data_IF_005400619225
#
_entry.id   IF_005400619225
#
_cell.length_a   1.000
_cell.length_b   1.000
_cell.length_c   1.000
_cell.angle_alpha   90.00
_cell.angle_beta   90.00
_cell.angle_gamma   90.00
#
_symmetry.space_group_name_H-M   'P 1'
#
loop_
_entity.id
_entity.type
_entity.pdbx_description
1 polymer ?
#
# COMPACT_ATOMS: atom_id res chain seq x y z
N UNK A 1 50.80 -16.46 3.14
CA UNK A 1 49.61 -16.66 2.55
C UNK A 1 48.58 -16.56 3.15
N UNK A 2 47.37 -15.31 2.47
CA UNK A 2 46.53 -14.53 3.43
C UNK A 2 45.41 -15.68 2.55
N UNK A 3 44.64 -16.89 3.87
CA UNK A 3 43.37 -16.98 3.38
C UNK A 3 42.66 -15.85 4.21
N UNK A 4 41.79 -15.37 3.34
CA UNK A 4 40.09 -14.92 3.84
C UNK A 4 39.60 -15.86 4.58
N UNK A 5 39.40 -16.56 5.47
CA UNK A 5 38.08 -16.84 5.81
C UNK A 5 36.71 -16.68 6.30
N UNK A 6 35.86 -16.90 5.34
CA UNK A 6 34.33 -16.82 5.98
C UNK A 6 33.50 -17.97 6.27
N UNK A 7 33.07 -17.40 7.27
CA UNK A 7 32.54 -18.15 8.60
C UNK A 7 30.96 -17.72 8.55
N UNK A 8 30.02 -18.87 8.45
CA UNK A 8 28.50 -18.29 7.62
C UNK A 8 28.16 -19.13 9.23
N UNK A 9 26.92 -18.29 9.36
CA UNK A 9 26.07 -18.06 10.42
C UNK A 9 24.70 -18.83 10.48
N UNK A 10 24.35 -19.80 11.28
CA UNK A 10 22.56 -20.03 10.65
C UNK A 10 21.60 -20.37 12.24
N UNK A 11 20.38 -20.01 12.27
CA UNK A 11 18.93 -19.33 13.11
C UNK A 11 17.97 -20.13 12.78
N UNK A 12 17.29 -20.81 14.20
CA UNK A 12 15.96 -21.65 14.75
C UNK A 12 15.91 -21.60 16.02
N UNK A 13 14.99 -21.00 16.99
CA UNK A 13 14.01 -21.35 18.47
C UNK A 13 13.81 -20.24 19.45
N UNK A 14 12.53 -19.73 19.53
CA UNK A 14 12.08 -19.81 21.09
C UNK A 14 12.99 -18.72 22.30
N UNK A 15 12.11 -17.49 22.69
CA UNK A 15 11.32 -16.64 24.11
C UNK A 15 10.55 -15.51 23.58
N UNK A 16 9.48 -15.07 24.85
CA UNK A 16 8.62 -14.32 24.91
C UNK A 16 9.40 -13.18 25.30
N UNK A 17 8.78 -11.44 24.93
CA UNK A 17 8.38 -10.34 25.49
C UNK A 17 7.24 -9.47 25.19
N UNK A 18 6.67 -8.72 25.96
CA UNK A 18 5.42 -8.19 25.64
C UNK A 18 5.45 -6.64 25.46
N UNK A 19 4.95 -6.02 24.83
CA UNK A 19 3.99 -4.68 24.57
C UNK A 19 4.78 -3.60 23.89
N UNK A 20 4.23 -2.90 23.68
CA UNK A 20 2.68 -1.83 23.19
C UNK A 20 2.95 -1.17 21.86
N UNK A 21 1.97 -1.35 20.75
CA UNK A 21 1.60 -0.26 20.08
C UNK A 21 1.69 -0.56 18.37
N UNK A 22 -0.30 -1.40 18.22
CA UNK A 22 -0.62 -1.84 17.07
C UNK A 22 -1.35 -1.22 16.60
N UNK A 23 -1.15 -0.90 15.15
CA UNK A 23 -2.31 -1.36 13.84
C UNK A 23 -1.56 -1.44 12.89
N UNK A 24 -2.58 -2.59 12.38
CA UNK A 24 -2.59 -3.63 11.68
C UNK A 24 -1.56 -4.15 10.92
N UNK A 25 -2.22 -5.54 10.49
CA UNK A 25 -2.00 -6.79 9.50
C UNK A 25 -0.29 -6.91 8.58
N UNK A 26 0.13 -8.02 9.61
CA UNK A 26 1.55 -8.88 8.91
C UNK A 26 2.38 -9.53 9.88
N UNK A 27 2.55 -10.98 9.83
CA UNK A 27 4.30 -11.08 10.81
C UNK A 27 4.95 -11.34 10.53
N UNK A 28 5.92 -9.98 10.25
CA UNK A 28 7.10 -10.26 9.17
C UNK A 28 8.15 -9.81 10.01
N UNK A 29 8.89 -10.96 10.97
CA UNK A 29 10.38 -10.65 11.18
C UNK A 29 11.14 -10.02 10.50
N UNK A 30 12.23 -9.34 10.51
CA UNK A 30 13.34 -9.03 9.47
C UNK A 30 14.69 -9.27 10.67
N UNK A 31 15.86 -9.86 10.63
CA UNK A 31 16.72 -10.13 11.01
C UNK A 31 18.21 -9.43 9.74
N UNK A 32 19.06 -8.74 10.80
CA UNK A 32 20.02 -7.82 10.10
C UNK A 32 21.50 -8.33 10.57
N UNK A 33 22.26 -8.83 10.44
CA UNK A 33 23.84 -9.07 10.32
C UNK A 33 24.42 -8.50 9.35
N UNK A 34 25.12 -7.24 9.38
CA UNK A 34 25.86 -6.47 8.76
C UNK A 34 26.99 -7.36 7.85
N UNK A 35 27.09 -7.62 6.65
CA UNK A 35 26.25 -7.70 5.45
C UNK A 35 25.18 -8.39 4.91
N UNK A 36 24.69 -9.57 6.00
CA UNK A 36 22.99 -10.24 5.52
C UNK A 36 22.62 -9.71 6.13
N UNK A 37 21.12 -9.72 5.09
CA UNK A 37 19.43 -9.84 5.41
C UNK A 37 18.56 -10.60 5.26
N UNK A 38 17.36 -10.89 5.94
CA UNK A 38 16.70 -12.08 5.67
C UNK A 38 15.12 -11.83 6.29
N UNK A 39 13.96 -11.38 5.83
CA UNK A 39 12.41 -11.17 6.09
C UNK A 39 11.71 -12.19 6.29
N UNK A 40 10.90 -12.22 6.87
CA UNK A 40 9.39 -13.23 6.73
C UNK A 40 8.19 -12.50 6.09
N UNK A 41 7.05 -13.33 5.64
CA UNK A 41 5.80 -13.06 5.59
C UNK A 41 5.12 -13.57 6.21
N UNK A 42 3.57 -12.74 5.73
CA UNK A 42 2.43 -13.11 6.15
C UNK A 42 2.20 -14.04 7.48
N UNK A 43 2.21 -15.28 6.33
CA UNK A 43 1.81 -16.77 6.72
C UNK A 43 3.08 -17.48 6.97
N UNK A 44 3.99 -17.00 7.03
CA UNK A 44 5.73 -17.76 8.09
C UNK A 44 6.47 -16.27 8.14
N UNK A 45 6.81 -16.10 9.37
CA UNK A 45 7.58 -15.14 10.20
C UNK A 45 8.81 -16.11 10.45
N UNK A 46 8.91 -17.73 10.79
CA UNK A 46 10.17 -17.96 10.81
C UNK A 46 10.80 -18.16 9.74
N UNK A 47 12.50 -17.47 10.55
CA UNK A 47 13.70 -17.18 8.82
C UNK A 47 15.02 -17.83 9.67
N UNK A 48 15.75 -18.54 8.49
CA UNK A 48 16.78 -18.61 9.21
C UNK A 48 17.33 -17.74 8.03
N UNK A 49 18.70 -17.02 8.76
CA UNK A 49 19.70 -16.28 8.11
C UNK A 49 20.92 -17.22 7.90
N UNK A 50 21.36 -17.49 7.00
CA UNK A 50 23.33 -17.76 6.56
C UNK A 50 23.80 -17.13 6.05
N UNK A 51 24.88 -16.07 6.92
CA UNK A 51 25.75 -15.42 5.77
C UNK A 51 27.17 -15.44 6.67
N UNK A 52 28.14 -15.51 5.53
CA UNK A 52 29.42 -15.06 5.85
C UNK A 52 29.88 -14.13 6.70
N UNK A 53 30.41 -13.91 7.60
CA UNK A 53 31.16 -13.39 8.26
C UNK A 53 32.52 -13.30 8.94
N UNK A 54 33.19 -11.88 9.18
CA UNK A 54 34.48 -11.66 8.57
C UNK A 54 35.16 -11.42 10.40
N UNK A 55 35.95 -12.55 11.07
CA UNK A 55 36.69 -12.22 12.08
C UNK A 55 37.78 -12.30 12.83
N UNK A 56 38.02 -11.48 13.27
CA UNK A 56 39.63 -10.83 13.79
C UNK A 56 40.15 -11.89 14.98
N UNK A 57 41.36 -11.90 15.33
CA UNK A 57 42.18 -12.62 16.57
C UNK A 57 41.20 -12.14 17.71
N UNK A 58 41.46 -12.36 19.08
CA UNK A 58 40.58 -11.83 19.59
C UNK A 58 39.03 -11.50 19.88
N UNK A 59 38.83 -11.03 20.83
CA UNK A 59 37.41 -10.75 21.02
C UNK A 59 36.69 -9.86 19.95
N UNK A 60 35.76 -10.56 19.46
CA UNK A 60 34.66 -10.05 18.35
C UNK A 60 32.93 -9.84 18.89
N UNK A 61 32.92 -8.39 18.27
CA UNK A 61 31.46 -8.23 18.62
C UNK A 61 30.58 -8.33 17.81
N UNK A 62 29.08 -9.15 18.14
CA UNK A 62 28.61 -9.20 17.07
C UNK A 62 27.13 -8.70 17.42
N UNK A 63 26.79 -7.95 16.59
CA UNK A 63 25.35 -7.28 16.67
C UNK A 63 24.40 -7.73 15.75
N UNK A 64 23.02 -8.14 16.58
CA UNK A 64 22.66 -8.59 15.76
C UNK A 64 21.63 -7.72 15.55
N UNK A 65 20.56 -7.28 14.77
CA UNK A 65 19.33 -6.40 14.62
C UNK A 65 17.99 -7.27 14.44
N UNK A 66 17.29 -7.41 15.56
CA UNK A 66 15.90 -8.10 15.21
C UNK A 66 14.37 -7.12 14.96
N UNK A 67 13.46 -7.02 14.02
CA UNK A 67 12.63 -6.17 13.92
C UNK A 67 11.51 -6.82 13.55
N UNK A 68 10.14 -6.22 14.47
CA UNK A 68 8.65 -6.97 13.76
C UNK A 68 8.20 -6.15 12.89
N UNK A 69 7.10 -6.33 11.98
CA UNK A 69 6.46 -5.75 11.19
C UNK A 69 5.49 -6.09 12.03
N UNK A 70 4.17 -5.27 12.52
CA UNK A 70 3.65 -5.77 13.35
C UNK A 70 3.04 -7.16 14.43
N UNK A 71 2.28 -7.58 14.68
CA UNK A 71 2.30 -8.68 15.92
C UNK A 71 1.16 -9.67 15.01
N UNK A 72 0.86 -10.82 15.44
CA UNK A 72 -0.02 -11.79 15.07
C UNK A 72 -1.37 -11.46 15.63
N UNK A 73 -2.26 -11.27 15.30
CA UNK A 73 -3.37 -11.01 15.55
C UNK A 73 -4.86 -11.79 15.52
N UNK A 74 -4.24 -12.70 14.62
CA UNK A 74 -5.62 -13.66 14.40
C UNK A 74 -4.80 -15.85 14.77
N UNK A 75 -5.67 -16.31 15.18
CA UNK A 75 -5.53 -17.73 15.35
C UNK A 75 -5.49 -18.44 16.80
N UNK A 76 -5.05 -19.21 17.44
CA UNK A 76 -5.43 -20.06 18.19
C UNK A 76 -3.83 -19.95 19.22
N UNK A 77 -3.88 -19.33 20.32
CA UNK A 77 -2.62 -19.06 21.19
C UNK A 77 -2.06 -18.20 20.55
N UNK A 78 -1.97 -17.46 19.38
CA UNK A 78 -1.07 -16.44 19.03
C UNK A 78 -0.39 -15.68 19.59
N UNK A 79 -1.34 -14.84 20.98
CA UNK A 79 -0.30 -14.51 21.94
C UNK A 79 0.65 -14.88 22.78
N UNK A 80 0.72 -15.96 22.41
CA UNK A 80 1.92 -16.96 23.06
C UNK A 80 3.37 -17.71 22.36
N UNK A 81 2.60 -16.81 21.17
CA UNK A 81 3.85 -16.90 20.05
C UNK A 81 4.42 -15.42 19.82
N UNK A 82 5.84 -15.49 20.36
CA UNK A 82 6.86 -14.71 20.13
C UNK A 82 7.62 -14.09 18.38
N UNK A 83 8.12 -13.06 19.32
CA UNK A 83 9.03 -12.57 17.75
C UNK A 83 10.33 -12.30 18.45
N UNK A 84 11.41 -12.47 17.54
CA UNK A 84 12.98 -12.15 18.04
C UNK A 84 13.74 -13.21 16.97
N UNK A 85 14.88 -12.71 17.64
CA UNK A 85 16.00 -13.81 18.05
C UNK A 85 15.85 -14.93 18.88
N UNK A 86 15.31 -15.92 18.15
CA UNK A 86 15.47 -17.22 18.85
C UNK A 86 16.48 -18.19 18.75
N UNK A 87 16.96 -19.18 19.29
CA UNK A 87 18.04 -20.31 18.57
C UNK A 87 18.48 -20.77 17.58
N UNK A 88 19.07 -22.02 17.57
CA UNK A 88 20.33 -22.01 17.87
C UNK A 88 21.14 -20.38 17.02
N UNK A 89 21.89 -19.90 17.60
CA UNK A 89 22.65 -19.06 17.00
C UNK A 89 24.05 -19.36 17.03
N UNK A 90 24.55 -20.02 15.74
CA UNK A 90 25.75 -20.86 15.52
C UNK A 90 26.96 -20.50 14.26
N UNK A 91 28.08 -19.96 14.90
CA UNK A 91 29.10 -19.52 14.29
C UNK A 91 29.72 -21.65 13.76
N UNK A 92 29.50 -20.99 12.31
CA UNK A 92 30.44 -22.33 11.74
C UNK A 92 31.56 -22.06 10.82
N UNK A 93 32.82 -22.92 10.47
CA UNK A 93 34.09 -22.97 10.01
C UNK A 93 34.99 -24.02 10.00
N UNK A 94 36.19 -23.71 9.74
CA UNK A 94 37.04 -24.54 9.61
C UNK A 94 37.31 -25.96 10.66
N UNK A 95 37.10 -25.45 12.19
CA UNK A 95 37.41 -25.95 13.27
C UNK A 95 36.17 -26.77 13.87
N UNK A 96 35.36 -26.60 12.98
CA UNK A 96 34.00 -26.85 13.67
C UNK A 96 32.77 -25.86 13.94
N UNK A 97 31.79 -26.16 14.56
CA UNK A 97 31.01 -25.17 14.94
C UNK A 97 30.78 -24.92 16.49
N UNK A 98 30.45 -23.40 16.80
CA UNK A 98 30.35 -23.08 17.74
C UNK A 98 28.98 -22.43 18.21
N UNK A 99 28.04 -23.66 18.91
CA UNK A 99 26.68 -22.47 19.57
C UNK A 99 26.83 -21.61 20.88
N UNK A 100 25.98 -20.15 19.97
CA UNK A 100 26.04 -19.24 20.91
C UNK A 100 25.18 -18.79 21.62
N UNK A 101 24.03 -20.03 21.47
CA UNK A 101 22.71 -19.83 22.44
C UNK A 101 22.65 -19.72 23.26
N UNK A 102 23.37 -20.31 24.55
CA UNK A 102 23.60 -20.25 25.89
C UNK A 102 24.87 -19.33 26.06
N UNK A 103 25.29 -18.64 25.50
CA UNK A 103 26.07 -17.95 25.53
C UNK A 103 25.41 -16.28 26.19
N UNK A 104 26.57 -15.51 26.87
CA UNK A 104 25.85 -14.07 27.62
C UNK A 104 25.76 -13.12 26.56
N UNK A 105 24.55 -13.17 26.49
CA UNK A 105 23.94 -11.42 25.15
C UNK A 105 23.27 -10.51 26.31
N UNK A 106 23.90 -9.70 25.43
CA UNK A 106 23.68 -7.93 26.12
C UNK A 106 22.03 -7.70 24.77
N UNK A 107 21.01 -6.88 25.84
CA UNK A 107 20.10 -6.02 24.76
C UNK A 107 20.23 -5.16 24.97
N UNK A 108 19.49 -4.19 23.75
CA UNK A 108 19.15 -2.80 23.43
C UNK A 108 17.46 -3.01 23.05
N UNK A 109 16.82 -2.28 23.42
CA UNK A 109 15.26 -2.01 23.08
C UNK A 109 15.09 -0.51 22.28
N UNK A 110 15.22 -0.82 21.21
CA UNK A 110 15.17 0.64 19.77
C UNK A 110 15.75 0.86 19.37
N UNK A 111 16.09 2.22 18.83
CA UNK A 111 16.99 2.23 18.12
C UNK A 111 17.07 3.77 18.69
N UNK A 112 18.82 4.21 18.82
CA UNK A 112 19.46 5.01 18.90
C UNK A 112 18.51 6.52 18.91
N UNK A 113 18.33 6.66 17.68
CA UNK A 113 17.80 8.01 17.08
C UNK A 113 15.57 7.68 17.78
N UNK A 114 15.38 6.45 18.01
CA UNK A 114 14.23 6.93 19.04
C UNK A 114 14.39 7.32 20.14
N UNK A 115 15.81 7.27 20.94
CA UNK A 115 15.52 7.64 22.13
C UNK A 115 15.67 9.03 22.27
N UNK A 116 16.44 9.30 20.90
CA UNK A 116 17.00 10.75 21.00
C UNK A 116 15.62 11.45 20.16
N UNK A 117 14.75 10.84 20.29
CA UNK A 117 13.26 11.53 19.86
C UNK A 117 13.85 12.35 18.33
N UNK A 118 14.42 11.86 17.75
CA UNK A 118 14.87 12.99 16.02
C UNK A 118 13.48 12.96 14.92
N UNK A 119 12.76 12.08 15.33
CA UNK A 119 11.26 12.58 14.56
C UNK A 119 10.88 13.61 15.34
N UNK A 120 10.71 14.63 16.39
CA UNK A 120 10.47 15.43 16.97
C UNK A 120 11.54 16.64 16.71
N UNK A 121 10.47 17.65 15.87
CA UNK A 121 11.31 19.08 14.88
C UNK A 121 11.55 19.63 16.02
N UNK A 122 10.42 19.95 17.33
CA UNK A 122 11.10 20.82 18.19
C UNK A 122 12.18 20.65 19.34
N UNK A 123 12.57 19.38 19.28
CA UNK A 123 13.80 18.99 20.01
C UNK A 123 15.19 19.54 19.74
N UNK A 124 15.84 19.94 20.86
CA UNK A 124 17.60 20.17 20.56
C UNK A 124 17.79 19.03 19.72
N UNK A 125 17.97 18.62 18.82
CA UNK A 125 18.25 17.60 18.08
C UNK A 125 20.00 17.46 17.95
N UNK A 126 20.64 15.88 18.52
CA UNK A 126 22.13 16.32 17.52
C UNK A 126 23.07 16.26 16.55
N UNK A 127 24.08 16.83 15.92
CA UNK A 127 24.32 17.27 15.13
C UNK A 127 24.02 16.45 13.72
N UNK A 128 22.99 17.35 12.93
CA UNK A 128 22.55 16.81 11.42
C UNK A 128 23.66 16.93 10.45
N UNK A 129 24.40 15.91 9.69
CA UNK A 129 25.28 16.74 9.19
C UNK A 129 24.44 16.32 7.53
N UNK A 130 24.58 18.33 7.64
CA UNK A 130 24.25 19.05 6.60
C UNK A 130 25.02 18.90 5.32
N UNK A 131 25.33 18.03 4.74
CA UNK A 131 26.64 18.35 3.52
C UNK A 131 26.38 17.71 2.27
N UNK A 132 26.65 18.74 0.95
CA UNK A 132 26.02 18.23 -0.24
C UNK A 132 26.00 16.68 -0.72
N UNK A 133 26.70 16.08 0.10
CA UNK A 133 26.66 14.11 0.14
C UNK A 133 26.09 13.68 1.12
N UNK A 134 24.91 13.74 1.21
CA UNK A 134 24.38 13.00 2.16
C UNK A 134 24.59 11.23 1.56
N UNK A 135 24.12 10.87 2.61
CA UNK A 135 24.38 8.78 2.22
C UNK A 135 23.64 8.57 1.86
N UNK A 136 23.70 7.79 0.23
CA UNK A 136 22.61 7.06 -0.27
C UNK A 136 23.27 5.35 -0.13
N UNK A 137 21.91 4.15 0.02
CA UNK A 137 21.91 3.32 -0.02
C UNK A 137 22.87 2.47 0.86
N UNK A 138 23.14 3.57 2.45
CA UNK A 138 23.54 2.62 3.81
C UNK A 138 22.40 2.78 4.85
N UNK A 139 22.42 1.63 5.03
CA UNK A 139 21.22 1.33 5.97
C UNK A 139 21.57 1.81 7.55
N UNK A 140 20.37 1.61 7.86
CA UNK A 140 20.25 2.28 9.77
C UNK A 140 20.35 4.04 9.30
N UNK A 141 19.77 4.62 8.57
CA UNK A 141 20.14 5.99 8.37
C UNK A 141 18.78 6.81 8.38
N UNK A 142 18.94 8.06 9.44
CA UNK A 142 18.08 8.91 9.70
C UNK A 142 18.10 10.39 8.49
N UNK A 143 17.26 10.20 7.43
CA UNK A 143 17.24 11.56 6.98
C UNK A 143 16.13 12.84 7.70
N UNK A 144 16.31 13.85 7.27
CA UNK A 144 15.45 14.88 7.12
C UNK A 144 15.70 16.30 6.73
N UNK A 145 14.50 16.07 6.08
CA UNK A 145 14.37 17.62 5.55
C UNK A 145 12.89 18.28 5.19
N UNK A 146 12.63 19.46 4.51
CA UNK A 146 11.78 20.52 4.72
C UNK A 146 10.75 20.48 3.41
N UNK A 147 9.58 20.67 3.40
CA UNK A 147 8.67 20.47 2.00
C UNK A 147 7.77 21.60 2.14
N UNK A 148 7.04 21.88 1.10
CA UNK A 148 6.10 22.74 1.06
C UNK A 148 4.81 22.15 0.86
N UNK A 149 3.46 22.80 1.79
CA UNK A 149 2.15 21.85 1.64
C UNK A 149 1.60 22.32 0.14
N UNK A 150 1.24 20.84 -0.90
CA UNK A 150 0.81 20.51 -2.09
C UNK A 150 -0.83 21.72 -1.80
N UNK A 151 -0.98 22.17 -2.67
CA UNK A 151 -2.17 23.10 -3.21
C UNK A 151 -3.71 22.07 -2.92
N UNK A 152 -4.33 22.81 -2.75
CA UNK A 152 -6.01 22.58 -3.06
C UNK A 152 -6.22 21.28 -1.81
N UNK A 153 -7.17 20.43 -1.54
CA UNK A 153 -7.63 19.73 -0.22
C UNK A 153 -7.59 18.21 -0.97
N UNK A 154 -7.05 17.58 -2.09
CA UNK A 154 -6.74 16.72 -2.22
C UNK A 154 -5.93 15.80 -1.44
N UNK A 155 -5.99 14.61 -1.35
CA UNK A 155 -5.36 13.52 -0.12
C UNK A 155 -4.65 13.75 -0.55
N UNK A 156 -2.92 13.81 0.48
CA UNK A 156 -1.61 14.31 -0.44
C UNK A 156 -1.18 12.39 0.45
N UNK A 157 -0.11 12.00 -0.40
CA UNK A 157 0.41 10.99 -0.24
C UNK A 157 2.39 11.32 -0.45
N UNK A 158 2.74 10.33 -0.04
CA UNK A 158 4.56 10.56 -0.40
C UNK A 158 4.52 9.05 -1.05
N UNK A 159 5.12 8.88 -2.08
CA UNK A 159 5.53 7.93 -3.08
C UNK A 159 7.34 7.90 -2.65
N UNK A 160 7.31 6.89 -1.81
CA UNK A 160 9.20 6.64 -0.75
C UNK A 160 9.38 5.37 -2.51
N UNK A 161 9.34 5.50 -3.25
CA UNK A 161 9.87 4.80 -4.56
C UNK A 161 11.53 5.31 -4.50
N UNK A 162 12.14 4.21 -4.51
CA UNK A 162 13.98 4.64 -4.68
C UNK A 162 14.57 4.30 -3.01
N UNK A 163 13.48 4.40 -2.03
CA UNK A 163 13.56 3.91 -0.86
C UNK A 163 14.16 2.34 -0.52
N UNK A 164 13.92 1.99 1.30
CA UNK A 164 14.43 0.93 1.08
C UNK A 164 12.93 0.18 2.10
N UNK A 165 13.27 0.01 3.19
CA UNK A 165 11.98 -0.01 4.05
C UNK A 165 12.58 1.05 5.23
N UNK A 166 11.08 1.27 6.10
CA UNK A 166 11.42 2.26 7.64
C UNK A 166 10.07 2.86 8.06
N UNK A 167 10.42 4.03 8.60
CA UNK A 167 8.68 5.13 9.24
C UNK A 167 9.47 5.94 8.81
N UNK A 168 8.56 7.07 8.54
CA UNK A 168 8.57 8.20 8.31
C UNK A 168 7.46 8.89 9.58
N UNK A 169 7.86 10.68 9.67
CA UNK A 169 7.49 11.15 10.39
C UNK A 169 6.86 12.90 9.79
N UNK A 170 5.56 13.25 9.76
CA UNK A 170 5.59 14.42 9.16
C UNK A 170 5.37 15.44 10.11
N UNK A 171 5.77 16.48 10.59
CA UNK A 171 5.66 17.47 11.66
C UNK A 171 5.44 16.85 13.28
N UNK A 172 6.72 15.50 13.08
CA UNK A 172 6.55 15.09 14.66
C UNK A 172 5.40 13.84 14.82
N UNK A 173 4.47 13.68 13.62
CA UNK A 173 3.47 12.88 13.84
C UNK A 173 4.01 11.33 12.59
N UNK A 174 4.16 9.92 13.40
CA UNK A 174 3.94 9.17 12.16
C UNK A 174 3.05 8.92 11.33
N UNK A 175 3.53 8.74 10.30
CA UNK A 175 2.64 8.74 9.08
C UNK A 175 2.71 6.81 8.93
N UNK A 176 3.62 6.38 9.90
CA UNK A 176 3.34 4.79 9.39
C UNK A 176 4.80 4.53 8.85
N UNK A 177 4.73 3.22 8.70
CA UNK A 177 6.21 2.19 7.85
C UNK A 177 5.92 2.54 6.58
N UNK A 178 7.11 2.21 6.02
CA UNK A 178 6.95 2.19 4.47
C UNK A 178 7.95 0.98 4.09
N UNK A 179 7.67 0.03 3.39
CA UNK A 179 8.58 -0.90 2.93
C UNK A 179 8.34 -0.91 1.30
N UNK A 180 8.67 0.08 0.22
CA UNK A 180 8.52 -0.10 -1.26
C UNK A 180 9.27 -1.55 -1.97
N UNK A 181 10.13 -1.50 -1.26
CA UNK A 181 11.09 -2.62 -1.21
C UNK A 181 10.47 -4.34 -1.33
N UNK A 182 9.15 -4.22 -0.75
CA UNK A 182 8.18 -5.37 -0.51
C UNK A 182 7.65 -5.57 -1.68
N UNK A 183 7.75 -6.63 -2.68
CA UNK A 183 6.98 -6.37 -4.04
C UNK A 183 5.83 -7.83 -3.55
N UNK A 184 5.19 -7.38 -4.46
CA UNK A 184 3.39 -8.37 -4.22
C UNK A 184 4.21 -9.51 -5.26
N UNK A 185 3.66 -10.84 -4.86
CA UNK A 185 3.59 -12.25 -5.81
C UNK A 185 3.54 -11.67 -6.86
N UNK A 186 4.29 -12.23 -8.46
CA UNK A 186 4.54 -12.30 -9.02
C UNK A 186 3.25 -12.96 -9.98
N UNK A 187 2.56 -14.11 -9.31
CA UNK A 187 1.02 -14.42 -10.33
C UNK A 187 -0.13 -14.27 -8.95
N UNK A 188 -1.20 -14.63 -8.99
CA UNK A 188 -2.70 -14.47 -8.52
C UNK A 188 -3.28 -13.20 -9.06
N UNK A 189 -3.11 -12.27 -9.97
CA UNK A 189 -3.66 -11.55 -10.05
C UNK A 189 -4.34 -11.82 -11.65
N UNK A 190 -5.54 -11.17 -11.74
CA UNK A 190 -6.76 -11.47 -12.39
C UNK A 190 -6.67 -10.57 -13.71
N UNK A 191 -6.85 -10.45 -15.22
CA UNK A 191 -7.09 -9.35 -15.87
C UNK A 191 -8.44 -8.65 -15.84
N UNK A 192 -9.62 -9.65 -15.83
CA UNK A 192 -10.94 -9.04 -15.44
C UNK A 192 -11.51 -9.96 -14.18
N UNK A 193 -11.85 -9.03 -13.13
CA UNK A 193 -12.66 -9.58 -12.27
C UNK A 193 -14.48 -8.97 -12.37
N UNK A 194 -15.24 -10.24 -12.20
CA UNK A 194 -16.41 -10.08 -11.81
C UNK A 194 -17.47 -10.09 -10.96
N UNK A 195 -17.95 -9.62 -10.47
CA UNK A 195 -18.95 -9.25 -9.04
C UNK A 195 -19.39 -10.61 -9.04
N UNK A 196 -20.43 -11.12 -10.04
CA UNK A 196 -21.37 -12.11 -10.40
C UNK A 196 -20.41 -13.48 -9.70
N UNK A 197 -21.16 -14.41 -9.13
CA UNK A 197 -20.49 -16.01 -8.44
C UNK A 197 -19.84 -15.81 -7.21
N UNK A 198 -19.52 -16.87 -6.75
CA UNK A 198 -18.57 -16.77 -5.24
C UNK A 198 -17.44 -16.02 -5.35
N UNK A 199 -17.23 -15.57 -3.92
CA UNK A 199 -15.90 -14.80 -3.69
C UNK A 199 -14.82 -15.14 -2.79
N UNK A 200 -14.12 -15.25 -3.17
CA UNK A 200 -12.59 -15.17 -2.24
C UNK A 200 -11.86 -14.40 -2.22
N UNK A 201 -11.07 -14.04 -1.36
CA UNK A 201 -9.78 -12.74 -1.10
C UNK A 201 -8.82 -12.76 -2.67
N UNK A 202 -8.84 -13.65 -3.39
CA UNK A 202 -7.60 -13.85 -4.34
C UNK A 202 -8.71 -13.53 -5.83
N UNK A 203 -9.70 -13.33 -5.42
CA UNK A 203 -11.05 -13.44 -7.23
C UNK A 203 -10.15 -12.06 -7.49
N UNK A 204 -10.25 -11.49 -7.14
CA UNK A 204 -10.10 -9.85 -7.80
C UNK A 204 -8.62 -9.23 -7.92
N UNK A 205 -7.12 -9.62 -7.21
CA UNK A 205 -6.03 -9.28 -7.38
C UNK A 205 -6.00 -8.50 -7.93
N UNK A 206 -5.05 -6.77 -8.01
CA UNK A 206 -4.56 -6.48 -8.95
C UNK A 206 -3.01 -6.53 -8.48
N UNK A 207 -1.77 -5.65 -9.52
CA UNK A 207 -0.68 -4.86 -9.23
C UNK A 207 0.26 -6.16 -8.75
N UNK A 208 0.36 -7.20 -9.58
CA UNK A 208 1.14 -8.43 -9.41
C UNK A 208 2.57 -7.83 -9.67
N UNK A 209 3.94 -8.63 -9.03
CA UNK A 209 5.14 -8.02 -9.19
C UNK A 209 5.43 -6.32 -9.32
N UNK A 210 4.93 -5.90 -8.87
CA UNK A 210 4.75 -4.42 -7.98
C UNK A 210 5.24 -4.42 -6.66
N UNK A 211 5.73 -3.24 -6.16
CA UNK A 211 5.72 -2.54 -4.58
C UNK A 211 4.27 -3.00 -4.31
N UNK A 212 3.93 -3.60 -3.19
CA UNK A 212 3.05 -3.75 -2.03
C UNK A 212 1.93 -2.31 -1.89
N UNK A 213 3.13 -1.33 -1.52
CA UNK A 213 2.38 -0.47 -1.67
C UNK A 213 3.38 1.16 -2.02
N UNK A 214 3.06 1.47 -2.77
CA UNK A 214 3.83 2.61 -3.06
C UNK A 214 3.44 3.92 -2.92
N UNK A 215 2.55 4.20 -2.51
CA UNK A 215 1.79 5.67 -2.14
C UNK A 215 1.66 5.87 -0.38
N UNK A 216 2.16 6.71 0.13
CA UNK A 216 2.14 6.60 1.22
C UNK A 216 1.24 7.97 2.49
N UNK A 217 0.27 7.75 2.60
CA UNK A 217 -0.69 8.80 2.99
C UNK A 217 -0.70 9.46 4.40
N UNK A 218 -0.41 10.91 3.88
CA UNK A 218 -0.51 12.37 4.63
C UNK A 218 -1.42 12.84 5.07
N UNK A 219 -2.09 12.40 6.52
CA UNK A 219 -3.13 13.34 6.74
C UNK A 219 -3.15 14.94 6.63
N UNK A 220 -3.89 15.53 5.82
CA UNK A 220 -4.12 16.84 5.63
C UNK A 220 -3.93 17.92 6.92
N UNK A 221 -4.41 17.68 8.24
CA UNK A 221 -4.46 17.88 9.23
C UNK A 221 -2.97 18.11 9.98
N UNK A 222 -2.40 16.94 10.00
CA UNK A 222 -0.89 16.83 9.72
C UNK A 222 0.47 18.04 9.08
N UNK A 223 -0.11 18.68 8.06
CA UNK A 223 0.22 19.86 7.34
C UNK A 223 -0.06 21.01 7.87
N UNK A 224 1.07 22.25 8.34
CA UNK A 224 1.17 23.48 8.23
C UNK A 224 1.20 24.13 7.07
N UNK A 225 0.24 25.25 6.94
CA UNK A 225 0.72 26.47 5.86
C UNK A 225 1.81 26.56 6.11
N UNK A 226 2.46 26.54 4.81
CA UNK A 226 4.00 26.73 4.13
C UNK A 226 4.88 25.81 3.84
N UNK A 227 5.45 25.49 5.25
CA UNK A 227 6.94 24.42 5.56
C UNK A 227 6.18 23.60 7.08
N UNK A 228 6.80 22.50 5.83
CA UNK A 228 6.90 20.91 7.47
C UNK A 228 8.08 20.41 7.20
N UNK A 229 7.88 19.86 8.15
CA UNK A 229 9.33 19.13 8.58
C UNK A 229 8.84 17.49 7.89
N UNK A 230 10.08 16.63 7.45
CA UNK A 230 10.01 15.21 7.51
C UNK A 230 10.93 14.87 7.68
N UNK A 231 10.85 13.69 8.63
CA UNK A 231 12.10 12.94 9.33
C UNK A 231 11.50 11.69 8.62
N UNK A 232 12.91 10.66 8.10
CA UNK A 232 12.77 9.47 8.17
C UNK A 232 13.99 8.84 8.63
N UNK A 233 13.32 7.57 9.15
CA UNK A 233 14.32 6.07 9.43
C UNK A 233 14.31 5.28 8.43
N UNK A 234 15.78 5.30 7.68
CA UNK A 234 15.88 4.06 6.09
C UNK A 234 16.40 3.55 6.94
N UNK A 235 15.83 1.74 6.78
CA UNK A 235 16.50 0.57 7.34
C UNK A 235 17.21 -0.31 6.78
N UNK A 236 17.27 0.09 5.62
CA UNK A 236 17.38 -0.97 4.01
C UNK A 236 18.84 -0.28 3.39
N UNK A 237 18.17 0.72 3.18
CA UNK A 237 18.87 1.86 2.60
C UNK A 237 18.20 2.34 1.37
N UNK A 238 18.29 3.48 0.60
CA UNK A 238 17.96 3.91 -0.42
C UNK A 238 18.57 5.42 -0.56
N UNK A 239 17.71 5.64 -1.62
CA UNK A 239 18.14 7.18 -2.33
C UNK A 239 17.00 8.42 -1.91
N UNK A 240 17.21 9.33 -0.92
CA UNK A 240 16.08 9.98 -0.40
C UNK A 240 15.58 10.78 -1.99
N UNK A 241 16.53 10.97 -2.84
CA UNK A 241 16.39 12.39 -3.73
C UNK A 241 15.29 11.37 -4.66
N UNK A 242 14.72 10.94 -4.52
CA UNK A 242 13.55 9.48 -5.49
C UNK A 242 12.19 10.07 -4.86
N UNK A 243 12.42 10.69 -3.60
CA UNK A 243 11.51 10.72 -2.77
C UNK A 243 10.38 11.90 -3.42
N UNK A 244 9.03 11.71 -3.90
CA UNK A 244 7.98 12.39 -4.14
C UNK A 244 7.28 12.59 -3.75
N UNK A 245 6.25 13.62 -3.52
CA UNK A 245 5.03 14.01 -2.71
C UNK A 245 3.79 13.83 -4.37
N UNK A 246 2.88 13.42 -4.03
CA UNK A 246 1.42 13.56 -4.74
C UNK A 246 0.58 14.01 -4.35
N UNK A 247 -0.54 14.56 -4.73
CA UNK A 247 -2.14 14.75 -4.40
C UNK A 247 -2.94 13.39 -5.18
N UNK A 248 -3.88 12.74 -4.78
CA UNK A 248 -4.52 12.17 -5.32
C UNK A 248 -5.98 12.63 -5.64
N UNK A 249 -5.91 12.91 -6.70
CA UNK A 249 -7.40 13.36 -7.56
C UNK A 249 -8.62 11.69 -8.17
N UNK A 250 -10.10 12.06 -7.86
CA UNK A 250 -10.36 11.16 -8.87
C UNK A 250 -10.79 12.13 -10.52
N UNK A 251 -9.92 11.02 -11.15
CA UNK A 251 -10.00 11.48 -12.81
C UNK A 251 -11.08 11.50 -13.16
N UNK A 252 -11.58 10.08 -12.83
CA UNK A 252 -13.17 9.80 -13.70
C UNK A 252 -14.35 9.04 -12.98
N UNK A 253 -15.27 9.47 -12.81
CA UNK A 253 -15.88 8.46 -11.88
C UNK A 253 -17.09 8.03 -13.25
N UNK A 254 -17.40 6.32 -13.22
CA UNK A 254 -17.49 5.94 -13.92
C UNK A 254 -19.23 4.41 -13.33
N UNK A 255 -20.31 4.37 -14.63
CA UNK A 255 -20.90 3.31 -13.84
C UNK A 255 -20.87 2.55 -15.46
N UNK A 256 -21.45 0.99 -14.63
CA UNK A 256 -21.75 0.33 -15.77
C UNK A 256 -22.77 -0.29 -15.65
N UNK A 257 -24.33 -0.58 -16.93
CA UNK A 257 -25.36 -1.08 -16.29
C UNK A 257 -26.38 -1.93 -16.79
N UNK A 258 -26.67 -3.21 -17.13
CA UNK A 258 -26.89 -3.85 -18.45
C UNK A 258 -28.62 -3.51 -17.85
N UNK A 259 -29.47 -3.77 -19.36
CA UNK A 259 -30.28 -3.97 -19.36
C UNK A 259 -31.51 -4.87 -18.55
N UNK A 260 -30.58 -5.73 -18.20
CA UNK A 260 -31.56 -7.02 -17.34
C UNK A 260 -30.69 -6.96 -15.82
N UNK A 261 -29.70 -5.41 -15.52
CA UNK A 261 -29.96 -5.26 -13.43
C UNK A 261 -30.92 -5.31 -13.25
N UNK A 262 -31.01 -5.96 -11.95
CA UNK A 262 -31.57 -5.94 -11.12
C UNK A 262 -32.50 -4.71 -10.83
N UNK A 263 -33.31 -4.57 -10.10
CA UNK A 263 -34.50 -3.38 -9.67
C UNK A 263 -33.60 -3.38 -7.90
N UNK A 264 -33.65 -1.70 -7.91
CA UNK A 264 -32.61 -2.05 -6.26
C UNK A 264 -33.95 -2.18 -4.96
N UNK A 265 -33.06 -2.62 -4.63
CA UNK A 265 -33.70 -3.45 -3.03
C UNK A 265 -34.65 -2.58 -2.04
N UNK A 266 -34.56 -1.47 -2.44
CA UNK A 266 -35.70 0.00 -1.48
C UNK A 266 -37.03 -0.33 -2.02
N UNK A 267 -37.23 -0.71 -3.63
CA UNK A 267 -38.46 -1.56 -4.12
C UNK A 267 -39.22 -2.58 -3.91
N UNK A 268 -38.46 -3.72 -2.94
CA UNK A 268 -38.53 -4.99 -2.43
C UNK A 268 -39.44 -4.56 -1.07
N UNK A 269 -38.79 -3.18 -0.22
CA UNK A 269 -39.44 -3.16 0.97
C UNK A 269 -40.40 -2.61 0.87
N UNK A 270 -40.89 -1.94 0.06
CA UNK A 270 -42.27 -1.06 0.19
C UNK A 270 -43.60 -1.98 -0.88
N UNK A 271 -44.51 -2.45 -0.90
CA UNK A 271 -45.24 -3.33 -1.52
C UNK A 271 -46.20 -2.43 -2.47
N UNK A 272 -46.37 -1.07 -1.68
CA UNK A 272 -46.93 0.12 -2.66
C UNK A 272 -46.04 0.77 -3.50
N UNK A 273 -44.80 0.27 -3.56
CA UNK A 273 -44.44 1.10 -5.00
C UNK A 273 -44.36 0.13 -5.99
N UNK A 274 -44.88 -0.73 -6.07
CA UNK A 274 -44.82 -2.03 -6.97
C UNK A 274 -45.86 -1.79 -8.65
N UNK A 275 -46.15 -0.05 -8.52
CA UNK A 275 -47.07 0.21 -9.61
C UNK A 275 -46.02 1.32 -10.55
N UNK A 276 -44.78 1.44 -9.87
CA UNK A 276 -43.75 1.76 -11.19
C UNK A 276 -42.32 1.05 -10.82
N UNK A 277 -41.98 0.25 -11.77
CA UNK A 277 -41.00 -0.47 -12.09
C UNK A 277 -40.13 0.45 -13.14
N UNK A 278 -39.09 1.46 -11.68
CA UNK A 278 -38.57 2.06 -12.61
C UNK A 278 -37.00 1.38 -12.78
N UNK A 279 -37.65 0.82 -13.73
CA UNK A 279 -36.05 -0.04 -14.48
C UNK A 279 -34.79 0.52 -14.16
N UNK A 280 -33.69 -0.45 -14.64
CA UNK A 280 -32.00 -0.37 -14.34
C UNK A 280 -32.13 1.20 -14.58
N UNK A 281 -31.15 1.51 -13.81
CA UNK A 281 -30.91 3.44 -14.14
C UNK A 281 -29.55 3.14 -13.99
N UNK A 282 -28.61 3.98 -14.37
CA UNK A 282 -27.01 4.58 -14.28
C UNK A 282 -27.29 5.81 -13.74
N UNK A 283 -26.40 5.59 -12.14
CA UNK A 283 -26.13 7.09 -11.58
C UNK A 283 -25.02 7.15 -11.27
N UNK A 284 -24.54 8.19 -11.45
CA UNK A 284 -23.10 9.09 -11.38
C UNK A 284 -23.15 10.44 -10.40
N UNK A 285 -22.18 10.03 -9.70
CA UNK A 285 -21.75 11.07 -8.53
C UNK A 285 -20.78 11.51 -8.52
N UNK A 286 -20.31 12.98 -8.11
CA UNK A 286 -19.11 13.51 -8.07
C UNK A 286 -18.56 13.80 -6.33
N UNK A 287 -17.45 12.91 -6.31
CA UNK A 287 -16.97 12.66 -5.19
C UNK A 287 -16.52 13.61 -3.78
N UNK A 288 -16.87 14.95 -4.38
CA UNK A 288 -16.66 16.20 -3.52
C UNK A 288 -17.52 17.00 -3.41
N UNK A 289 -17.67 17.54 -2.16
CA UNK A 289 -19.08 18.57 -2.42
C UNK A 289 -19.13 20.02 -2.76
N UNK A 290 -19.61 20.41 -3.99
CA UNK A 290 -19.47 21.48 -4.68
C UNK A 290 -19.16 21.22 -5.98
N UNK A 291 -18.39 19.81 -6.17
CA UNK A 291 -17.59 19.36 -7.96
C UNK A 291 -19.35 19.01 -8.72
N UNK A 292 -19.20 19.33 -9.70
CA UNK A 292 -20.32 18.84 -10.53
C UNK A 292 -19.11 18.40 -11.82
N UNK A 293 -20.11 17.15 -12.66
CA UNK A 293 -20.08 16.56 -13.73
C UNK A 293 -19.84 17.62 -14.98
N UNK A 294 -18.04 17.63 -15.12
CA UNK A 294 -17.77 19.44 -16.22
C UNK A 294 -17.79 18.41 -17.48
N UNK A 295 -18.29 17.13 -17.86
CA UNK A 295 -17.87 16.49 -18.96
C UNK A 295 -17.90 15.16 -19.13
N UNK A 296 -18.70 14.83 -19.98
CA UNK A 296 -18.83 12.92 -20.15
C UNK A 296 -17.62 12.77 -21.26
N UNK A 297 -16.61 11.92 -20.86
CA UNK A 297 -15.57 11.65 -21.12
C UNK A 297 -15.73 10.02 -22.76
N UNK A 298 -16.39 8.98 -21.94
CA UNK A 298 -17.13 8.23 -22.82
C UNK A 298 -18.49 8.01 -22.39
N UNK A 299 -19.43 6.83 -23.70
CA UNK A 299 -20.69 6.99 -22.99
C UNK A 299 -20.97 5.91 -24.44
N UNK A 300 -21.81 4.58 -23.80
CA UNK A 300 -21.89 3.82 -25.05
C UNK A 300 -22.74 2.88 -24.45
N UNK A 301 -24.17 2.79 -25.28
CA UNK A 301 -25.26 1.78 -25.04
C UNK A 301 -25.37 0.76 -26.10
N UNK A 302 -24.90 -0.39 -25.47
CA UNK A 302 -25.07 -1.75 -26.87
C UNK A 302 -24.19 -2.38 -26.08
N UNK A 303 -22.92 -3.06 -26.69
CA UNK A 303 -22.49 -3.88 -26.09
C UNK A 303 -20.23 -3.82 -26.02
N UNK A 304 -20.72 -2.70 -25.09
CA UNK A 304 -19.07 -2.01 -24.65
C UNK A 304 -18.50 -2.78 -23.82
N UNK A 305 -17.39 -2.47 -24.33
CA UNK A 305 -16.25 -3.80 -22.79
C UNK A 305 -14.72 -2.58 -22.99
N UNK A 306 -14.46 -3.12 -21.59
CA UNK A 306 -13.82 -2.55 -20.98
C UNK A 306 -13.35 -2.49 -19.70
N UNK A 307 -13.00 -1.45 -19.05
CA UNK A 307 -13.09 -0.71 -17.73
C UNK A 307 -12.57 0.52 -17.96
N UNK A 308 -13.67 1.26 -16.25
CA UNK A 308 -13.12 3.10 -16.30
C UNK A 308 -11.96 3.19 -16.40
N UNK A 309 -11.69 3.91 -18.05
CA UNK A 309 -10.60 4.81 -18.31
C UNK A 309 -9.79 4.15 -19.33
N UNK A 310 -10.60 2.83 -20.06
CA UNK A 310 -10.21 2.23 -21.01
C UNK A 310 -11.56 1.56 -21.63
N UNK A 311 -12.55 1.91 -21.62
CA UNK A 311 -13.88 1.48 -22.29
C UNK A 311 -13.39 1.99 -23.73
N UNK A 312 -13.95 0.75 -24.01
CA UNK A 312 -13.74 0.90 -26.20
C UNK A 312 -16.17 0.49 -26.29
N UNK A 313 -15.85 1.04 -27.56
CA UNK A 313 -17.40 0.73 -28.23
C UNK A 313 -17.60 -0.65 -28.76
N UNK A 314 -18.59 -1.50 -28.45
CA UNK A 314 -18.68 -2.74 -29.25
C UNK A 314 -18.92 -2.89 -30.45
N UNK A 315 -19.34 -3.52 -31.26
CA UNK A 315 -20.02 -3.67 -32.73
C UNK A 315 -21.30 -3.40 -32.67
N UNK A 316 -22.08 -3.30 -31.34
CA UNK A 316 -23.26 -2.74 -31.33
C UNK A 316 -23.17 -1.21 -30.10
N UNK A 317 -23.48 -0.56 -30.73
CA UNK A 317 -23.60 1.24 -30.04
C UNK A 317 -24.38 1.79 -30.54
N UNK A 318 -25.33 2.39 -29.82
CA UNK A 318 -26.11 3.98 -30.20
C UNK A 318 -25.44 5.10 -30.30
N UNK A 319 -25.78 5.65 -31.63
CA UNK A 319 -24.92 6.80 -31.54
C UNK A 319 -25.50 8.13 -30.53
N UNK A 320 -26.93 7.76 -29.72
CA UNK A 320 -27.61 8.87 -29.17
C UNK A 320 -27.01 8.71 -27.67
N UNK A 321 -26.10 7.94 -27.41
CA UNK A 321 -25.66 7.07 -25.85
C UNK A 321 -24.68 8.33 -25.39
N UNK A 322 -23.95 9.47 -26.11
CA UNK A 322 -23.36 10.53 -25.96
C UNK A 322 -23.98 11.65 -25.56
N UNK A 323 -25.00 11.94 -26.26
CA UNK A 323 -25.82 13.09 -26.44
C UNK A 323 -26.99 13.04 -24.84
N UNK A 324 -27.77 11.86 -24.77
CA UNK A 324 -28.28 11.45 -23.31
C UNK A 324 -27.26 11.84 -22.16
N UNK A 325 -26.13 10.93 -22.01
CA UNK A 325 -25.43 11.28 -21.11
C UNK A 325 -25.26 12.84 -20.80
N UNK A 326 -24.85 13.29 -21.87
CA UNK A 326 -23.97 14.98 -21.83
C UNK A 326 -25.53 15.89 -21.07
N UNK A 327 -26.54 15.65 -21.54
CA UNK A 327 -27.85 16.06 -20.99
C UNK A 327 -28.40 16.00 -19.81
N UNK A 328 -28.35 14.70 -19.25
CA UNK A 328 -28.82 14.49 -18.41
C UNK A 328 -27.30 14.80 -17.15
N UNK A 329 -26.07 14.62 -17.59
CA UNK A 329 -25.41 14.89 -16.47
C UNK A 329 -24.15 16.10 -16.05
N UNK A 330 -24.23 16.46 -17.36
CA UNK A 330 -23.22 17.69 -17.25
C UNK A 330 -23.90 19.05 -16.46
N UNK A 331 -23.33 19.43 -15.93
CA UNK A 331 -23.63 20.58 -14.98
C UNK A 331 -23.83 20.96 -13.63
N UNK A 332 -24.36 19.18 -13.15
CA UNK A 332 -24.84 18.73 -12.21
C UNK A 332 -23.75 17.87 -11.27
N UNK A 333 -24.63 17.86 -9.84
CA UNK A 333 -23.21 17.34 -9.33
C UNK A 333 -24.02 15.44 -9.06
N UNK A 334 -25.14 15.30 -9.29
CA UNK A 334 -25.26 13.68 -9.48
C UNK A 334 -26.47 13.65 -10.46
N UNK A 335 -26.23 12.61 -11.39
CA UNK A 335 -27.25 12.52 -12.60
C UNK A 335 -27.81 11.01 -12.39
N UNK A 336 -29.08 10.71 -12.94
CA UNK A 336 -29.55 9.30 -12.73
C UNK A 336 -30.27 9.05 -14.33
N UNK A 337 -30.06 7.98 -15.25
CA UNK A 337 -30.27 7.97 -16.43
C UNK A 337 -30.85 6.51 -16.76
N UNK A 338 -31.84 6.40 -17.25
CA UNK A 338 -32.60 5.01 -17.46
C UNK A 338 -32.20 4.47 -18.38
N UNK A 339 -31.77 3.07 -18.38
CA UNK A 339 -31.27 1.94 -19.63
C UNK A 339 -32.42 1.48 -20.01
N UNK A 340 -32.76 2.16 -21.18
CA UNK A 340 -33.71 1.35 -21.64
C UNK A 340 -33.49 1.92 -23.72
N UNK A 341 -34.20 1.08 -24.00
CA UNK A 341 -34.12 1.26 -25.89
C UNK A 341 -35.24 2.00 -25.69
N UNK A 342 -35.98 2.62 -25.30
CA UNK A 342 -36.70 3.95 -25.50
C UNK A 342 -36.16 5.17 -25.50
N UNK A 343 -34.97 4.99 -24.70
CA UNK A 343 -33.54 6.28 -24.53
C UNK A 343 -33.03 6.59 -25.75
N UNK A 344 -32.34 5.28 -25.69
CA UNK A 344 -30.90 5.33 -26.53
C UNK A 344 -31.58 4.71 -28.39
N UNK A 345 -32.68 3.72 -28.13
CA UNK A 345 -33.15 2.97 -29.63
C UNK A 345 -32.51 1.94 -28.88
N UNK A 346 -32.77 1.26 -30.06
CA UNK A 346 -32.66 -0.61 -30.37
C UNK A 346 -30.73 -0.44 -31.54
N UNK A 347 -30.10 -0.51 -30.88
CA UNK A 347 -28.61 -0.95 -31.93
C UNK A 347 -28.36 -2.07 -32.06
N UNK A 348 -29.39 -3.37 -31.50
CA UNK A 348 -29.09 -4.28 -32.08
C UNK A 348 -30.01 -5.23 -31.31
N UNK A 349 -30.80 -5.68 -32.34
CA UNK A 349 -32.25 -6.55 -31.90
C UNK A 349 -31.95 -7.90 -30.94
N UNK A 350 -32.35 -8.13 -30.08
CA UNK A 350 -32.22 -9.69 -29.53
C UNK A 350 -30.58 -10.03 -28.78
N UNK A 351 -29.87 -8.57 -28.33
CA UNK A 351 -28.75 -9.35 -27.64
C UNK A 351 -29.33 -8.00 -26.64
N UNK A 352 -28.80 -8.42 -25.12
CA UNK A 352 -28.85 -7.54 -24.08
C UNK A 352 -28.00 -6.23 -24.09
N UNK A 353 -28.41 -5.41 -23.91
CA UNK A 353 -27.56 -3.99 -23.92
C UNK A 353 -26.94 -3.87 -22.65
N UNK A 354 -25.79 -3.02 -22.32
CA UNK A 354 -25.61 -2.17 -21.29
C UNK A 354 -25.25 -0.78 -21.82
N UNK A 355 -25.77 0.20 -20.63
CA UNK A 355 -25.43 1.60 -20.59
C UNK A 355 -23.78 2.03 -19.85
N UNK A 356 -22.72 2.35 -20.67
CA UNK A 356 -21.54 2.69 -19.87
C UNK A 356 -21.29 3.88 -20.23
N UNK A 357 -20.73 4.76 -19.04
CA UNK A 357 -20.79 6.41 -19.04
C UNK A 357 -19.42 6.42 -18.38
N UNK A 358 -18.61 7.03 -18.81
CA UNK A 358 -17.27 7.93 -17.97
C UNK A 358 -17.54 9.37 -17.95
N UNK A 359 -17.28 9.85 -17.11
CA UNK A 359 -17.21 11.50 -16.44
C UNK A 359 -16.24 11.94 -15.34
N UNK A 360 -15.99 13.08 -16.26
CA UNK A 360 -15.11 14.15 -15.21
C UNK A 360 -15.73 15.06 -14.58
N UNK A 361 -15.09 15.47 -13.25
CA UNK A 361 -15.40 16.26 -11.85
C UNK A 361 -14.88 17.07 -12.32
N UNK A 362 -14.89 18.39 -12.33
CA UNK A 362 -14.37 19.67 -11.64
C UNK A 362 -14.91 20.24 -10.62
#
# INVERSE_FOLDING_TARGET
>A
THSDETWIVMLIINIRLSFVRCICVLKCISIEILPGSSKGSATSSLISLTTPVTLVPGKNKIDLLSATVGLTNYGAFFDLVGAGITGPVKLTGPKGTLDLSSADWTYQIGLRGEDLHLYNPSEASPEWVSDNSYPTNNPLTWYKSKFTTPAGDDPVAIDFTGMGKGEAWVNGQSIGRYWPTNIAPQSGCVNSCNYRGPYSASKCQKKCGQPSQILYHVPRSFLQPGSNDIVLFEQFGGDPSKISFTTKQTESVCAHVSEDHPDQIDSWISPQQKLQRSGPALRLECPKEGQVISSIKFASFGTPSGTCGSYSHGECSSSQALAVAQEACVGVSSCSVPVSAKNFGDPCRGVTKSLVVEAACS
#
